data_IF_363150732116
#
_entry.id   IF_363150732116
#
_cell.length_a   1.000
_cell.length_b   1.000
_cell.length_c   1.000
_cell.angle_alpha   90.00
_cell.angle_beta   90.00
_cell.angle_gamma   90.00
#
_symmetry.space_group_name_H-M   'P 1'
#
loop_
_entity.id
_entity.type
_entity.pdbx_description
1 polymer ?
#
# COMPACT_ATOMS: atom_id res chain seq x y z
N UNK A 1 26.17 29.23 47.49
CA UNK A 1 25.42 28.14 47.37
C UNK A 1 25.04 28.15 45.68
N UNK A 2 25.63 28.01 44.79
CA UNK A 2 25.62 27.80 43.38
C UNK A 2 25.49 26.25 42.63
N UNK A 3 24.71 25.09 43.74
CA UNK A 3 25.11 24.24 43.18
C UNK A 3 23.93 23.93 42.65
N UNK A 4 22.79 24.29 42.73
CA UNK A 4 21.37 23.86 42.09
C UNK A 4 21.76 24.09 40.51
N UNK A 5 22.12 24.64 39.78
CA UNK A 5 22.12 25.38 38.32
C UNK A 5 22.67 23.67 37.60
N UNK A 6 23.86 23.25 38.25
CA UNK A 6 25.01 22.61 37.53
C UNK A 6 24.31 20.95 37.94
N UNK A 7 23.69 20.74 39.01
CA UNK A 7 22.93 19.83 39.44
C UNK A 7 21.77 19.08 38.03
N UNK A 8 21.13 20.25 37.81
CA UNK A 8 19.93 20.30 36.76
C UNK A 8 20.43 20.04 35.33
N UNK A 9 21.32 20.53 35.27
CA UNK A 9 21.91 20.61 34.06
C UNK A 9 22.42 19.61 33.47
N UNK A 10 23.24 18.57 34.91
CA UNK A 10 23.52 17.33 34.64
C UNK A 10 22.40 16.58 34.59
N UNK A 11 21.33 16.64 35.38
CA UNK A 11 20.28 16.05 35.27
C UNK A 11 19.91 15.95 34.01
N UNK A 12 19.54 16.92 33.20
CA UNK A 12 18.92 17.10 31.79
C UNK A 12 19.63 16.19 31.01
N UNK A 13 21.09 16.83 31.16
CA UNK A 13 22.07 15.90 30.35
C UNK A 13 22.17 14.25 29.95
N UNK A 14 22.07 13.93 31.79
CA UNK A 14 21.97 12.31 31.57
C UNK A 14 20.94 11.77 31.04
N UNK A 15 19.37 12.05 31.10
CA UNK A 15 18.42 11.61 30.08
C UNK A 15 18.62 12.42 28.75
N UNK A 16 18.92 13.37 28.23
CA UNK A 16 18.78 13.79 27.01
C UNK A 16 20.05 12.76 25.83
N UNK A 17 21.64 12.21 26.59
CA UNK A 17 21.92 11.69 25.75
C UNK A 17 21.87 10.21 26.02
N UNK A 18 20.68 9.74 27.17
CA UNK A 18 20.11 8.27 26.54
C UNK A 18 19.49 8.25 25.81
N UNK A 19 18.72 9.14 25.56
CA UNK A 19 17.63 9.75 24.31
C UNK A 19 18.45 10.01 22.94
N UNK A 20 19.44 10.48 22.85
CA UNK A 20 20.26 11.17 21.61
C UNK A 20 20.65 9.99 20.93
N UNK A 21 21.53 9.22 21.36
CA UNK A 21 21.88 7.70 21.22
C UNK A 21 20.80 6.98 19.81
N UNK A 22 19.69 7.16 20.14
CA UNK A 22 18.71 6.03 19.26
C UNK A 22 17.35 7.08 18.74
N UNK A 23 17.67 8.15 17.98
CA UNK A 23 16.13 8.71 17.13
C UNK A 23 15.94 8.78 16.09
N UNK A 24 16.86 7.83 15.24
CA UNK A 24 17.10 7.98 13.94
C UNK A 24 16.12 6.42 13.36
N UNK A 25 16.65 5.75 14.26
CA UNK A 25 15.80 3.83 14.07
C UNK A 25 14.77 3.91 15.56
N UNK A 26 14.20 4.68 16.13
CA UNK A 26 13.07 4.63 16.63
C UNK A 26 11.88 5.22 16.11
N UNK A 27 12.63 6.21 15.43
CA UNK A 27 11.16 7.09 14.90
C UNK A 27 11.27 6.36 12.77
N UNK A 28 12.37 5.37 12.50
CA UNK A 28 12.02 4.38 11.78
C UNK A 28 10.98 3.69 11.69
N UNK A 29 10.96 3.22 12.77
CA UNK A 29 10.47 1.79 13.33
C UNK A 29 9.25 1.75 14.07
N UNK A 30 8.64 3.24 14.76
CA UNK A 30 7.07 3.64 15.28
C UNK A 30 6.94 3.58 13.75
N UNK A 31 7.11 4.33 12.78
CA UNK A 31 6.52 4.55 11.77
C UNK A 31 6.22 3.16 10.69
N UNK A 32 7.51 2.37 10.97
CA UNK A 32 6.99 0.86 10.01
C UNK A 32 5.93 -0.28 11.00
N UNK A 33 5.83 -0.24 12.49
CA UNK A 33 5.06 -0.55 13.25
C UNK A 33 3.58 0.32 13.39
N UNK A 34 3.41 1.42 13.14
CA UNK A 34 1.94 1.82 12.31
C UNK A 34 1.88 1.64 11.70
N UNK A 35 2.39 1.69 10.35
CA UNK A 35 2.38 1.28 9.03
C UNK A 35 1.96 -0.16 9.20
N UNK A 36 2.08 -0.91 9.85
CA UNK A 36 2.03 -2.56 9.71
C UNK A 36 0.62 -2.91 10.78
N UNK A 37 0.32 -2.07 11.82
CA UNK A 37 -0.75 -1.79 12.61
C UNK A 37 -1.94 -0.76 12.24
N UNK A 38 -1.74 0.17 11.02
CA UNK A 38 -2.96 0.71 10.90
C UNK A 38 -3.12 -0.43 9.81
N UNK A 39 -4.55 -0.97 10.17
CA UNK A 39 -5.55 -1.19 8.78
C UNK A 39 -5.84 -0.32 8.18
N UNK A 40 -5.42 -0.11 6.65
CA UNK A 40 -5.76 0.24 5.56
C UNK A 40 -6.92 0.81 5.98
N UNK A 41 -7.14 2.37 5.98
CA UNK A 41 -8.34 2.78 6.22
C UNK A 41 -8.96 2.67 5.42
N UNK A 42 -9.26 2.13 4.03
CA UNK A 42 -9.92 1.98 3.10
C UNK A 42 -11.13 0.28 3.48
N UNK A 43 -10.22 -0.47 4.55
CA UNK A 43 -10.69 -1.81 4.67
C UNK A 43 -11.30 -1.00 5.95
N UNK A 44 -10.98 0.23 7.11
CA UNK A 44 -12.08 0.55 8.21
C UNK A 44 -12.94 1.13 8.19
N UNK A 45 -13.42 2.19 6.52
CA UNK A 45 -14.41 2.61 6.32
C UNK A 45 -15.15 1.62 5.03
N UNK A 46 -14.37 1.25 4.30
CA UNK A 46 -15.44 0.30 2.95
C UNK A 46 -15.30 -0.90 2.93
N UNK A 47 -15.02 -1.79 4.18
CA UNK A 47 -14.70 -3.25 4.48
C UNK A 47 -14.34 -3.62 3.03
N UNK A 48 -15.64 -4.88 2.71
CA UNK A 48 -15.95 -5.70 1.62
C UNK A 48 -15.89 -4.83 0.25
N UNK A 49 -16.33 -3.89 0.47
CA UNK A 49 -17.10 -2.92 -0.91
C UNK A 49 -15.68 -2.60 -2.37
N UNK A 50 -14.69 -2.58 -1.97
CA UNK A 50 -14.00 -3.02 -2.66
C UNK A 50 -13.37 -4.19 -3.51
N UNK A 51 -13.71 -5.17 -3.12
CA UNK A 51 -13.91 -6.57 -3.50
C UNK A 51 -15.51 -6.93 -4.88
N UNK A 52 -16.74 -6.03 -4.07
CA UNK A 52 -17.62 -6.04 -5.18
C UNK A 52 -17.52 -5.35 -6.33
N UNK A 53 -16.45 -4.19 -6.18
CA UNK A 53 -16.31 -3.10 -7.49
C UNK A 53 -15.32 -4.07 -8.15
N UNK A 54 -14.48 -4.78 -7.78
CA UNK A 54 -13.55 -5.47 -8.51
C UNK A 54 -14.42 -6.35 -9.15
N UNK A 55 -15.37 -7.53 -8.67
CA UNK A 55 -15.97 -8.43 -9.56
C UNK A 55 -16.89 -7.83 -10.09
N UNK A 56 -17.81 -6.82 -10.35
CA UNK A 56 -18.79 -6.08 -11.24
C UNK A 56 -17.73 -5.31 -12.37
N UNK A 57 -16.01 -4.99 -11.99
CA UNK A 57 -15.61 -4.82 -13.10
C UNK A 57 -14.90 -6.02 -13.85
N UNK A 58 -14.52 -6.86 -13.37
CA UNK A 58 -14.19 -8.22 -13.98
C UNK A 58 -15.20 -8.53 -14.84
N UNK A 59 -16.31 -9.02 -14.52
CA UNK A 59 -17.58 -9.19 -15.49
C UNK A 59 -17.77 -8.20 -16.63
N UNK A 60 -17.39 -6.86 -16.50
CA UNK A 60 -17.86 -5.81 -17.80
C UNK A 60 -16.42 -5.80 -18.50
N UNK A 61 -15.44 -6.47 -18.15
CA UNK A 61 -13.82 -6.20 -18.98
C UNK A 61 -13.84 -7.54 -19.40
N UNK A 62 -14.86 -8.81 -19.22
CA UNK A 62 -14.77 -9.89 -19.99
C UNK A 62 -16.13 -9.49 -21.40
N UNK A 63 -16.67 -8.69 -21.36
CA UNK A 63 -17.39 -8.30 -22.59
C UNK A 63 -16.96 -8.15 -23.52
N UNK A 64 -15.32 -7.41 -23.90
CA UNK A 64 -14.42 -6.09 -24.21
C UNK A 64 -13.20 -7.37 -24.92
N UNK A 65 -13.11 -8.40 -24.09
CA UNK A 65 -12.01 -9.21 -24.15
C UNK A 65 -12.54 -10.32 -25.78
N UNK A 66 -13.71 -10.62 -25.52
CA UNK A 66 -14.41 -11.59 -26.02
C UNK A 66 -14.58 -11.23 -27.99
N UNK A 67 -14.99 -9.84 -27.88
CA UNK A 67 -14.78 -9.02 -28.86
C UNK A 67 -13.45 -8.90 -29.69
N UNK A 68 -12.12 -9.09 -29.32
CA UNK A 68 -10.88 -8.72 -29.68
C UNK A 68 -10.35 -10.32 -29.77
N UNK A 69 -11.13 -11.53 -29.06
CA UNK A 69 -10.43 -12.94 -29.68
C UNK A 69 -11.44 -13.49 -31.14
N UNK A 70 -12.74 -12.71 -31.43
CA UNK A 70 -13.54 -13.23 -32.29
C UNK A 70 -12.65 -12.65 -33.67
N UNK A 71 -12.23 -11.94 -33.77
CA UNK A 71 -11.68 -11.42 -35.13
C UNK A 71 -10.10 -11.74 -35.40
N UNK A 72 -10.03 -13.37 -35.22
CA UNK A 72 -8.81 -14.16 -35.30
C UNK A 72 -8.78 -15.03 -36.01
N UNK A 73 -10.64 -16.10 -36.09
CA UNK A 73 -10.98 -16.82 -36.45
C UNK A 73 -11.46 -17.47 -37.55
N UNK A 74 -11.48 -16.25 -38.27
CA UNK A 74 -12.17 -15.69 -39.96
C UNK A 74 -11.46 -15.46 -41.06
N UNK A 75 -9.98 -16.40 -40.95
CA UNK A 75 -9.32 -16.46 -42.57
C UNK A 75 -8.78 -17.69 -42.34
N UNK A 76 -9.61 -18.58 -43.11
CA UNK A 76 -9.14 -20.23 -44.18
C UNK A 76 -10.66 -20.53 -44.24
N UNK A 77 -11.03 -20.10 -45.29
CA UNK A 77 -12.33 -20.87 -45.90
C UNK A 77 -13.09 -20.52 -47.24
N UNK A 78 -11.86 -20.37 -47.98
CA UNK A 78 -12.10 -20.22 -49.36
C UNK A 78 -12.37 -21.48 -50.29
N UNK A 79 -14.18 -21.90 -50.13
CA UNK A 79 -14.12 -22.48 -51.49
C UNK A 79 -13.82 -22.27 -52.82
N UNK A 80 -12.63 -21.99 -53.51
CA UNK A 80 -12.50 -21.57 -54.98
C UNK A 80 -12.58 -23.28 -55.99
N UNK A 81 -14.14 -22.82 -55.85
CA UNK A 81 -14.58 -23.85 -56.85
C UNK A 81 -15.94 -22.79 -57.80
N UNK A 82 -15.42 -22.38 -59.16
CA UNK A 82 -16.60 -22.00 -59.87
C UNK A 82 -15.61 -21.84 -61.05
N UNK A 83 -16.12 -22.62 -62.07
CA UNK A 83 -15.97 -22.63 -63.65
C UNK A 83 -15.12 -23.16 -64.18
#
# INVERSE_FOLDING_TARGET
MAVKGDDLVKYITERVITYIDTPRELRKEKRKQQKAQKEPWTTRWFGLLPLSISLWNRNRKDKRSRRVSRRHSTKHSLPSNKE
#
